data_IF_541782511037
#
_entry.id   IF_541782511037
#
_cell.length_a   1.000
_cell.length_b   1.000
_cell.length_c   1.000
_cell.angle_alpha   90.00
_cell.angle_beta   90.00
_cell.angle_gamma   90.00
#
_symmetry.space_group_name_H-M   'P 1'
#
loop_
_entity.id
_entity.type
_entity.pdbx_description
1 polymer ?
2 polymer ?
3 non-polymer ?
#
# COMPACT_ATOMS: atom_id res chain seq x y z
N UNK A 1 -16.48 23.72 6.85
CA UNK A 1 -17.61 24.60 7.26
C UNK A 1 -18.12 25.40 6.06
N UNK A 2 -17.23 25.95 5.21
CA UNK A 2 -17.58 26.76 4.00
C UNK A 2 -18.75 26.09 3.26
N UNK A 3 -19.80 26.87 2.97
CA UNK A 3 -21.11 26.39 2.43
C UNK A 3 -21.24 26.79 0.95
N UNK A 4 -20.53 27.83 0.50
CA UNK A 4 -20.65 28.50 -0.82
C UNK A 4 -19.29 28.53 -1.55
N UNK A 5 -19.32 28.85 -2.85
CA UNK A 5 -18.14 28.82 -3.76
C UNK A 5 -17.83 30.22 -4.31
N UNK A 6 -16.58 30.68 -4.16
CA UNK A 6 -16.03 31.93 -4.78
C UNK A 6 -16.11 31.85 -6.31
N UNK A 7 -16.34 32.97 -7.00
CA UNK A 7 -16.16 33.09 -8.48
C UNK A 7 -14.74 32.63 -8.84
N UNK A 8 -13.75 32.99 -7.99
CA UNK A 8 -12.35 32.52 -8.06
C UNK A 8 -12.35 30.98 -8.15
N UNK A 9 -12.97 30.32 -7.16
CA UNK A 9 -12.99 28.84 -6.99
C UNK A 9 -13.86 28.22 -8.10
N UNK A 10 -15.01 28.83 -8.37
CA UNK A 10 -15.99 28.33 -9.38
C UNK A 10 -15.26 28.24 -10.72
N UNK A 11 -14.38 29.21 -11.01
CA UNK A 11 -13.64 29.28 -12.29
C UNK A 11 -12.63 28.13 -12.33
N UNK A 12 -11.91 27.89 -11.23
CA UNK A 12 -10.75 26.96 -11.19
C UNK A 12 -11.22 25.51 -11.30
N UNK A 13 -12.39 25.20 -10.72
CA UNK A 13 -12.86 23.81 -10.46
C UNK A 13 -13.94 23.37 -11.45
N UNK A 14 -14.41 24.29 -12.29
CA UNK A 14 -15.51 24.05 -13.25
C UNK A 14 -15.19 22.86 -14.14
N UNK A 15 -13.90 22.60 -14.43
CA UNK A 15 -13.51 21.54 -15.39
C UNK A 15 -13.90 20.18 -14.78
N UNK A 16 -13.80 20.01 -13.46
CA UNK A 16 -14.11 18.73 -12.77
C UNK A 16 -15.35 18.86 -11.89
N UNK A 17 -15.95 20.04 -11.84
CA UNK A 17 -17.23 20.28 -11.14
C UNK A 17 -18.36 19.63 -11.96
N UNK A 18 -18.29 19.79 -13.29
CA UNK A 18 -19.24 19.17 -14.24
C UNK A 18 -18.73 17.76 -14.54
N UNK A 19 -18.67 16.87 -13.54
CA UNK A 19 -18.52 15.41 -13.77
C UNK A 19 -19.47 14.70 -12.82
N UNK A 20 -20.11 13.59 -13.24
CA UNK A 20 -20.90 12.76 -12.31
C UNK A 20 -20.19 12.50 -10.97
N UNK A 21 -20.79 12.96 -9.87
CA UNK A 21 -20.36 12.68 -8.49
C UNK A 21 -19.77 13.90 -7.81
N UNK A 22 -19.46 14.94 -8.57
CA UNK A 22 -18.60 16.08 -8.17
C UNK A 22 -19.34 17.39 -8.43
N UNK A 23 -20.42 17.65 -7.72
CA UNK A 23 -21.16 18.93 -7.83
C UNK A 23 -20.50 20.00 -6.96
N UNK A 24 -21.12 21.19 -6.90
CA UNK A 24 -20.85 22.18 -5.82
C UNK A 24 -20.78 21.39 -4.50
N UNK A 25 -21.64 20.37 -4.33
CA UNK A 25 -21.74 19.47 -3.15
C UNK A 25 -20.45 18.65 -3.01
N UNK A 26 -20.04 18.00 -4.09
CA UNK A 26 -18.89 17.07 -4.09
C UNK A 26 -17.58 17.81 -3.94
N UNK A 27 -17.52 19.04 -4.43
CA UNK A 27 -16.28 19.86 -4.47
C UNK A 27 -16.01 20.40 -3.06
N UNK A 28 -17.05 20.85 -2.37
CA UNK A 28 -16.93 21.44 -1.00
C UNK A 28 -16.32 20.39 -0.07
N UNK A 29 -16.65 19.11 -0.27
CA UNK A 29 -16.03 17.97 0.47
C UNK A 29 -14.50 18.14 0.48
N UNK A 30 -13.92 18.35 -0.70
CA UNK A 30 -12.45 18.43 -0.92
C UNK A 30 -11.92 19.70 -0.28
N UNK A 31 -12.68 20.78 -0.32
CA UNK A 31 -12.23 22.11 0.14
C UNK A 31 -12.16 22.10 1.67
N UNK A 32 -13.02 21.34 2.36
CA UNK A 32 -13.04 21.27 3.85
C UNK A 32 -12.18 20.09 4.30
N UNK A 33 -11.70 19.29 3.34
CA UNK A 33 -10.93 18.06 3.60
C UNK A 33 -9.55 18.43 4.15
N UNK A 34 -8.98 17.59 5.00
CA UNK A 34 -7.61 17.72 5.58
C UNK A 34 -6.81 16.43 5.35
N UNK A 35 -5.95 16.39 4.32
CA UNK A 35 -5.13 15.19 3.94
C UNK A 35 -3.68 15.38 4.38
N UNK A 36 -3.04 14.29 4.81
CA UNK A 36 -1.62 14.33 5.22
C UNK A 36 -0.83 13.35 4.34
N UNK A 37 0.34 13.78 3.89
CA UNK A 37 1.31 12.96 3.10
C UNK A 37 2.55 12.77 3.97
N UNK A 38 2.91 11.52 4.28
CA UNK A 38 4.14 11.19 5.03
C UNK A 38 5.20 10.79 4.01
N UNK A 39 6.12 11.71 3.70
CA UNK A 39 7.24 11.53 2.75
C UNK A 39 7.13 12.45 1.55
N UNK A 40 8.17 13.23 1.26
CA UNK A 40 8.13 14.37 0.33
C UNK A 40 8.86 14.06 -1.00
N UNK A 41 9.71 13.05 -1.00
CA UNK A 41 10.44 12.63 -2.20
C UNK A 41 9.68 11.54 -2.95
N UNK A 42 9.94 11.41 -4.23
CA UNK A 42 9.43 10.30 -5.03
C UNK A 42 7.92 10.36 -5.11
N UNK A 43 7.21 9.59 -4.28
CA UNK A 43 5.73 9.41 -4.34
C UNK A 43 5.05 10.65 -3.76
N UNK A 44 5.68 11.29 -2.79
CA UNK A 44 5.17 12.54 -2.21
C UNK A 44 4.80 13.53 -3.30
N UNK A 45 5.76 13.91 -4.14
CA UNK A 45 5.62 15.00 -5.16
C UNK A 45 4.31 14.80 -5.94
N UNK A 46 4.14 13.70 -6.69
CA UNK A 46 2.99 13.57 -7.59
C UNK A 46 1.65 13.47 -6.82
N UNK A 47 1.65 12.70 -5.74
CA UNK A 47 0.53 12.60 -4.77
C UNK A 47 0.07 14.01 -4.39
N UNK A 48 1.00 14.83 -3.90
CA UNK A 48 0.73 16.19 -3.44
C UNK A 48 0.23 17.04 -4.62
N UNK A 49 0.84 16.87 -5.79
CA UNK A 49 0.53 17.70 -6.98
C UNK A 49 -0.95 17.55 -7.33
N UNK A 50 -1.50 16.33 -7.25
CA UNK A 50 -2.85 16.00 -7.76
C UNK A 50 -3.93 16.21 -6.69
N UNK A 51 -3.53 16.25 -5.41
CA UNK A 51 -4.39 16.74 -4.29
C UNK A 51 -4.51 18.25 -4.42
N UNK A 52 -3.36 18.93 -4.49
CA UNK A 52 -3.29 20.39 -4.63
C UNK A 52 -4.22 20.78 -5.77
N UNK A 53 -3.95 20.26 -6.95
CA UNK A 53 -4.70 20.59 -8.16
C UNK A 53 -6.19 20.43 -7.96
N UNK A 54 -6.58 19.38 -7.22
CA UNK A 54 -7.98 19.00 -6.96
C UNK A 54 -8.63 19.96 -5.97
N UNK A 55 -7.81 20.71 -5.22
CA UNK A 55 -8.25 21.75 -4.28
C UNK A 55 -8.65 21.18 -2.93
N UNK A 56 -8.05 20.05 -2.56
CA UNK A 56 -8.03 19.53 -1.17
C UNK A 56 -7.80 20.72 -0.23
N UNK A 57 -8.70 20.90 0.74
CA UNK A 57 -8.73 22.01 1.71
C UNK A 57 -7.34 22.31 2.26
N UNK A 58 -6.89 21.43 3.14
CA UNK A 58 -5.52 21.48 3.72
C UNK A 58 -4.71 20.26 3.29
N UNK A 59 -3.45 20.46 2.91
CA UNK A 59 -2.50 19.39 2.49
C UNK A 59 -1.25 19.43 3.38
N UNK A 60 -1.09 18.44 4.25
CA UNK A 60 0.12 18.30 5.08
C UNK A 60 1.22 17.55 4.34
N UNK A 61 2.47 17.73 4.75
CA UNK A 61 3.68 17.05 4.18
C UNK A 61 4.69 16.88 5.32
N UNK A 62 5.38 15.73 5.36
CA UNK A 62 6.31 15.34 6.46
C UNK A 62 7.57 14.77 5.83
N UNK A 63 8.68 15.51 5.90
CA UNK A 63 10.02 15.03 5.48
C UNK A 63 11.09 15.98 6.03
N UNK A 64 12.03 15.45 6.81
CA UNK A 64 13.13 16.21 7.41
C UNK A 64 14.33 16.28 6.48
N UNK A 65 14.28 15.54 5.36
CA UNK A 65 15.39 15.39 4.38
C UNK A 65 15.49 16.67 3.55
N UNK A 66 16.68 16.92 2.99
CA UNK A 66 17.02 18.07 2.11
C UNK A 66 17.16 17.58 0.66
N UNK A 67 17.41 18.49 -0.28
CA UNK A 67 17.38 18.22 -1.75
C UNK A 67 18.77 17.70 -2.18
N UNK A 68 18.84 17.09 -3.37
CA UNK A 68 20.08 16.78 -4.11
C UNK A 68 19.86 17.05 -5.60
N UNK A 84 20.77 21.35 3.24
CA UNK A 84 20.66 22.79 2.97
C UNK A 84 19.22 23.27 3.04
N UNK A 85 18.45 23.07 1.95
CA UNK A 85 17.01 23.42 1.84
C UNK A 85 16.18 22.14 1.93
N UNK A 86 15.32 22.05 2.95
CA UNK A 86 14.42 20.89 3.21
C UNK A 86 13.51 20.66 2.00
N UNK A 87 13.14 19.41 1.75
CA UNK A 87 12.43 18.96 0.51
C UNK A 87 10.96 19.32 0.69
N UNK A 88 10.51 19.32 1.94
CA UNK A 88 9.16 19.85 2.33
C UNK A 88 9.00 21.22 1.68
N UNK A 89 9.86 22.17 2.07
CA UNK A 89 9.80 23.59 1.63
C UNK A 89 9.83 23.65 0.10
N UNK A 90 10.83 23.03 -0.52
CA UNK A 90 10.99 22.96 -1.99
C UNK A 90 9.64 22.64 -2.65
N UNK A 91 8.99 21.58 -2.15
CA UNK A 91 7.77 21.00 -2.75
C UNK A 91 6.61 21.99 -2.59
N UNK A 92 6.38 22.48 -1.36
CA UNK A 92 5.29 23.43 -1.03
C UNK A 92 5.41 24.64 -1.98
N UNK A 93 6.61 25.21 -2.05
CA UNK A 93 6.94 26.29 -3.00
C UNK A 93 6.40 25.92 -4.38
N UNK A 94 6.64 24.67 -4.81
CA UNK A 94 6.15 24.10 -6.09
C UNK A 94 4.62 24.16 -6.14
N UNK A 95 3.94 23.70 -5.08
CA UNK A 95 2.48 23.40 -5.07
C UNK A 95 1.67 24.69 -5.26
N UNK A 96 2.07 25.78 -4.60
CA UNK A 96 1.36 27.09 -4.68
C UNK A 96 1.14 27.43 -6.15
N UNK A 97 2.17 27.17 -6.98
CA UNK A 97 2.16 27.46 -8.44
C UNK A 97 0.97 26.72 -9.07
N UNK A 98 0.71 25.49 -8.63
CA UNK A 98 -0.36 24.61 -9.17
C UNK A 98 -1.71 25.12 -8.68
N UNK A 99 -1.80 25.46 -7.40
CA UNK A 99 -3.06 25.90 -6.75
C UNK A 99 -2.70 26.78 -5.56
N UNK A 100 -2.90 28.11 -5.66
CA UNK A 100 -2.70 29.04 -4.53
C UNK A 100 -3.65 28.90 -3.33
N UNK A 101 -4.83 28.33 -3.56
CA UNK A 101 -5.98 28.42 -2.62
C UNK A 101 -5.84 27.47 -1.43
N UNK A 102 -5.35 26.22 -1.62
CA UNK A 102 -5.19 25.29 -0.49
C UNK A 102 -4.22 25.80 0.60
N UNK A 103 -4.43 25.37 1.85
CA UNK A 103 -3.49 25.63 2.98
C UNK A 103 -2.50 24.46 3.05
N UNK A 104 -1.25 24.67 2.64
CA UNK A 104 -0.14 23.66 2.72
C UNK A 104 0.56 23.80 4.06
N UNK A 105 0.85 22.69 4.74
CA UNK A 105 1.30 22.63 6.16
C UNK A 105 2.53 21.74 6.26
N UNK A 106 3.73 22.32 6.26
CA UNK A 106 4.97 21.54 6.28
C UNK A 106 5.42 21.15 7.69
N UNK A 107 5.48 19.84 7.96
CA UNK A 107 6.20 19.27 9.13
C UNK A 107 7.67 19.09 8.75
N UNK A 108 8.45 20.16 8.92
CA UNK A 108 9.84 20.28 8.43
C UNK A 108 10.74 19.45 9.36
N UNK A 109 10.38 18.19 9.59
CA UNK A 109 11.27 17.21 10.28
C UNK A 109 10.87 15.80 9.84
N UNK A 110 11.42 14.78 10.50
CA UNK A 110 11.12 13.34 10.20
C UNK A 110 10.24 12.77 11.31
N UNK A 111 9.29 11.94 10.95
CA UNK A 111 8.30 11.34 11.88
C UNK A 111 8.99 10.25 12.70
N UNK A 112 8.59 10.12 13.97
CA UNK A 112 9.11 9.12 14.93
C UNK A 112 7.97 8.66 15.83
N UNK A 113 8.13 7.58 16.62
CA UNK A 113 7.09 7.18 17.56
C UNK A 113 6.68 8.33 18.51
N UNK A 114 7.68 9.12 18.94
CA UNK A 114 7.52 10.17 19.98
C UNK A 114 6.45 11.16 19.53
N UNK A 115 6.35 11.42 18.22
CA UNK A 115 5.51 12.51 17.64
C UNK A 115 4.36 11.93 16.81
N UNK A 116 4.61 10.88 16.03
CA UNK A 116 3.72 10.35 14.96
C UNK A 116 2.25 10.40 15.40
N UNK A 117 1.99 10.05 16.67
CA UNK A 117 0.68 10.23 17.33
C UNK A 117 0.19 11.68 17.13
N UNK A 118 1.01 12.64 17.51
CA UNK A 118 0.71 14.10 17.46
C UNK A 118 0.45 14.54 16.02
N UNK A 119 1.15 13.96 15.05
CA UNK A 119 1.30 14.48 13.66
C UNK A 119 0.10 14.06 12.83
N UNK A 120 -0.75 13.19 13.38
CA UNK A 120 -1.80 12.50 12.59
C UNK A 120 -3.19 12.90 13.12
N UNK A 121 -3.33 13.13 14.43
CA UNK A 121 -4.66 13.24 15.11
C UNK A 121 -5.50 14.31 14.41
N UNK A 122 -4.90 15.39 13.85
CA UNK A 122 -5.68 16.42 13.15
C UNK A 122 -6.34 15.96 11.84
N UNK A 123 -5.69 15.07 11.09
CA UNK A 123 -5.93 14.90 9.63
C UNK A 123 -7.00 13.83 9.36
N UNK A 124 -7.78 14.05 8.30
CA UNK A 124 -8.98 13.25 7.94
C UNK A 124 -8.54 11.97 7.22
N UNK A 125 -7.54 12.07 6.33
CA UNK A 125 -7.02 10.95 5.48
C UNK A 125 -5.50 10.98 5.52
N UNK A 126 -4.87 9.80 5.65
CA UNK A 126 -3.39 9.67 5.75
C UNK A 126 -2.88 9.00 4.47
N UNK A 127 -1.90 9.59 3.81
CA UNK A 127 -1.13 9.00 2.69
C UNK A 127 0.24 8.62 3.21
N UNK A 128 0.72 7.46 2.79
CA UNK A 128 2.01 6.88 3.21
C UNK A 128 2.92 6.84 1.98
N UNK A 129 4.05 7.53 2.05
CA UNK A 129 5.06 7.58 0.96
C UNK A 129 6.46 7.43 1.58
N UNK A 130 6.54 6.71 2.71
CA UNK A 130 7.58 6.97 3.73
C UNK A 130 8.91 6.36 3.28
N UNK A 131 8.87 5.23 2.55
CA UNK A 131 10.07 4.61 1.88
C UNK A 131 10.91 3.75 2.86
N UNK A 132 10.57 3.72 4.15
CA UNK A 132 11.25 2.93 5.20
C UNK A 132 10.21 1.96 5.78
N UNK A 133 10.56 0.66 5.91
CA UNK A 133 9.58 -0.34 6.32
C UNK A 133 9.08 -0.13 7.76
N UNK A 134 9.99 0.12 8.70
CA UNK A 134 9.70 0.37 10.13
C UNK A 134 8.60 1.44 10.23
N UNK A 135 8.87 2.62 9.68
CA UNK A 135 7.93 3.77 9.62
C UNK A 135 6.56 3.31 9.08
N UNK A 136 6.55 2.52 8.01
CA UNK A 136 5.32 2.09 7.28
C UNK A 136 4.37 1.36 8.22
N UNK A 137 4.95 0.53 9.11
CA UNK A 137 4.24 -0.27 10.14
C UNK A 137 3.74 0.72 11.20
N UNK A 138 4.65 1.56 11.70
CA UNK A 138 4.35 2.59 12.73
C UNK A 138 3.06 3.33 12.34
N UNK A 139 2.99 3.86 11.13
CA UNK A 139 1.85 4.70 10.67
C UNK A 139 0.54 3.92 10.83
N UNK A 140 0.44 2.74 10.21
CA UNK A 140 -0.76 1.87 10.30
C UNK A 140 -1.20 1.76 11.75
N UNK A 141 -0.33 1.25 12.63
CA UNK A 141 -0.57 1.15 14.10
C UNK A 141 -1.31 2.39 14.57
N UNK A 142 -0.65 3.55 14.46
CA UNK A 142 -1.17 4.87 14.92
C UNK A 142 -2.49 5.12 14.22
N UNK A 143 -2.47 5.22 12.88
CA UNK A 143 -3.65 5.42 11.99
C UNK A 143 -4.83 4.57 12.52
N UNK A 144 -4.59 3.28 12.75
CA UNK A 144 -5.58 2.32 13.34
C UNK A 144 -6.12 2.88 14.66
N UNK A 145 -5.25 3.05 15.66
CA UNK A 145 -5.60 3.48 17.03
C UNK A 145 -6.41 4.77 16.96
N UNK A 146 -5.86 5.83 16.35
CA UNK A 146 -6.50 7.18 16.20
C UNK A 146 -7.78 7.08 15.38
N UNK A 147 -7.91 6.05 14.54
CA UNK A 147 -9.12 5.78 13.74
C UNK A 147 -9.15 6.57 12.45
N UNK A 148 -8.14 6.36 11.60
CA UNK A 148 -7.96 7.13 10.35
C UNK A 148 -7.72 6.18 9.18
N UNK A 149 -8.20 6.53 7.96
CA UNK A 149 -8.01 5.69 6.78
C UNK A 149 -6.63 5.94 6.17
N UNK A 150 -5.93 4.87 5.81
CA UNK A 150 -4.58 4.91 5.18
C UNK A 150 -4.69 4.50 3.71
N UNK A 151 -4.24 5.37 2.82
CA UNK A 151 -3.83 5.01 1.43
C UNK A 151 -2.32 4.83 1.42
N UNK A 152 -1.83 3.60 1.58
CA UNK A 152 -0.37 3.28 1.54
C UNK A 152 0.02 3.00 0.10
N UNK A 153 1.28 3.29 -0.23
CA UNK A 153 1.85 3.05 -1.58
C UNK A 153 3.36 2.97 -1.47
N UNK A 154 3.97 2.14 -2.34
CA UNK A 154 5.41 1.80 -2.35
C UNK A 154 5.89 1.72 -3.80
N UNK A 155 7.18 1.99 -4.00
CA UNK A 155 7.85 1.94 -5.32
C UNK A 155 9.36 1.80 -5.11
N UNK A 156 9.97 0.84 -5.82
CA UNK A 156 11.45 0.64 -5.92
C UNK A 156 11.74 0.22 -7.37
N UNK A 157 12.83 0.70 -7.98
CA UNK A 157 13.33 0.17 -9.27
C UNK A 157 12.17 0.10 -10.31
N UNK A 158 11.95 -1.04 -10.94
CA UNK A 158 11.07 -1.15 -12.13
C UNK A 158 9.62 -1.44 -11.69
N UNK A 159 9.33 -1.67 -10.40
CA UNK A 159 8.01 -2.17 -9.88
C UNK A 159 7.40 -1.20 -8.85
N UNK A 160 6.07 -1.17 -8.77
CA UNK A 160 5.31 -0.39 -7.76
C UNK A 160 4.01 -1.08 -7.37
N UNK A 161 3.41 -0.68 -6.25
CA UNK A 161 2.13 -1.26 -5.75
C UNK A 161 1.44 -0.25 -4.81
N UNK A 162 0.13 -0.43 -4.59
CA UNK A 162 -0.77 0.51 -3.85
C UNK A 162 -1.91 -0.27 -3.21
N UNK A 163 -2.42 0.18 -2.05
CA UNK A 163 -3.63 -0.41 -1.39
C UNK A 163 -4.28 0.65 -0.48
N UNK A 164 -5.58 0.47 -0.17
CA UNK A 164 -6.40 1.38 0.67
C UNK A 164 -6.86 0.65 1.95
N UNK A 165 -6.17 0.88 3.05
CA UNK A 165 -6.40 0.13 4.32
C UNK A 165 -7.36 0.90 5.22
N UNK A 166 -7.93 0.20 6.19
CA UNK A 166 -8.70 0.77 7.35
C UNK A 166 -9.69 1.81 6.83
N UNK A 167 -10.32 1.55 5.68
CA UNK A 167 -11.43 2.40 5.17
C UNK A 167 -12.69 1.53 4.98
N UNK A 168 -13.84 1.90 5.58
CA UNK A 168 -13.90 2.98 6.58
C UNK A 168 -13.17 2.55 7.85
N UNK A 169 -12.74 3.52 8.69
CA UNK A 169 -11.93 3.21 9.87
C UNK A 169 -12.77 2.49 10.94
N UNK A 170 -12.52 1.20 11.15
CA UNK A 170 -13.24 0.35 12.13
C UNK A 170 -12.43 0.33 13.41
N UNK A 171 -13.03 0.63 14.59
CA UNK A 171 -12.26 0.69 15.84
C UNK A 171 -11.40 -0.58 16.07
N UNK A 172 -10.34 -0.44 16.87
CA UNK A 172 -9.39 -1.53 17.21
C UNK A 172 -10.16 -2.63 17.96
N UNK A 173 -10.01 -3.88 17.51
CA UNK A 173 -10.51 -5.08 18.22
C UNK A 173 -11.93 -5.45 17.82
N UNK A 174 -12.68 -4.54 17.21
CA UNK A 174 -14.07 -4.80 16.72
C UNK A 174 -13.97 -5.79 15.55
N UNK A 175 -13.87 -7.09 15.86
CA UNK A 175 -13.75 -8.18 14.85
C UNK A 175 -15.16 -8.69 14.52
N UNK A 176 -16.16 -8.29 15.30
CA UNK A 176 -17.52 -8.88 15.28
C UNK A 176 -18.24 -8.49 13.98
N UNK A 177 -17.78 -7.43 13.30
CA UNK A 177 -18.38 -6.88 12.04
C UNK A 177 -17.37 -6.98 10.90
N UNK A 178 -17.82 -7.22 9.66
CA UNK A 178 -17.01 -7.11 8.42
C UNK A 178 -16.27 -5.78 8.46
N UNK A 179 -14.92 -5.78 8.44
CA UNK A 179 -14.09 -4.64 8.87
C UNK A 179 -12.79 -4.55 8.06
N UNK A 180 -12.41 -3.33 7.67
CA UNK A 180 -11.34 -3.03 6.69
C UNK A 180 -9.98 -3.46 7.24
N UNK A 181 -9.12 -4.10 6.43
CA UNK A 181 -7.84 -4.63 6.93
C UNK A 181 -6.77 -3.58 7.21
N UNK A 182 -5.99 -3.73 8.28
CA UNK A 182 -4.83 -2.85 8.58
C UNK A 182 -3.61 -3.29 7.75
N UNK A 183 -2.54 -2.51 7.78
CA UNK A 183 -1.28 -2.82 7.07
C UNK A 183 -0.65 -4.09 7.63
N UNK A 184 -0.66 -4.26 8.96
CA UNK A 184 -0.25 -5.52 9.63
C UNK A 184 -1.19 -6.67 9.20
N UNK A 185 -2.52 -6.54 9.35
CA UNK A 185 -3.50 -7.57 8.86
C UNK A 185 -3.05 -8.09 7.48
N UNK A 186 -2.89 -7.17 6.52
CA UNK A 186 -2.11 -7.34 5.27
C UNK A 186 -0.64 -7.24 5.66
N UNK A 187 0.28 -7.93 4.97
CA UNK A 187 1.75 -7.87 5.19
C UNK A 187 2.10 -8.18 6.65
N UNK A 188 1.60 -9.30 7.16
CA UNK A 188 1.47 -9.66 8.61
C UNK A 188 2.73 -9.36 9.44
N UNK A 189 3.84 -10.02 9.17
CA UNK A 189 5.06 -9.87 10.03
C UNK A 189 6.23 -9.40 9.18
N UNK A 190 6.33 -9.77 7.89
CA UNK A 190 7.44 -9.25 7.13
C UNK A 190 7.40 -7.74 7.15
N UNK A 191 8.53 -7.09 7.50
CA UNK A 191 9.59 -6.84 6.53
C UNK A 191 10.83 -7.72 6.67
N UNK A 192 11.49 -8.10 5.56
CA UNK A 192 12.53 -9.12 5.62
C UNK A 192 13.75 -8.30 6.00
N UNK A 193 14.65 -8.77 6.88
CA UNK A 193 15.79 -7.93 7.29
C UNK A 193 16.85 -7.59 6.24
N UNK A 194 17.26 -8.54 5.40
CA UNK A 194 18.34 -8.33 4.40
C UNK A 194 17.79 -8.30 2.97
N UNK A 195 16.47 -8.42 2.79
CA UNK A 195 15.81 -8.41 1.46
C UNK A 195 15.32 -6.99 1.14
N UNK A 196 15.53 -6.05 2.07
CA UNK A 196 15.08 -4.62 1.96
C UNK A 196 16.02 -3.86 1.02
N UNK A 197 15.48 -3.37 -0.09
CA UNK A 197 16.12 -2.37 -0.97
C UNK A 197 15.40 -1.04 -0.73
N UNK A 198 16.15 0.05 -0.70
CA UNK A 198 15.66 1.45 -0.63
C UNK A 198 15.61 2.06 -2.04
N UNK A 199 14.96 3.22 -2.19
CA UNK A 199 14.93 3.97 -3.48
C UNK A 199 16.33 4.58 -3.75
N UNK A 200 17.07 4.95 -2.71
CA UNK A 200 18.46 5.39 -2.80
C UNK A 200 19.39 4.25 -3.21
N UNK A 201 19.04 3.02 -2.80
CA UNK A 201 19.89 1.82 -2.96
C UNK A 201 19.77 1.26 -4.38
N UNK A 202 18.54 1.14 -4.88
CA UNK A 202 18.21 0.29 -6.05
C UNK A 202 17.76 1.13 -7.23
N UNK A 203 17.68 2.45 -7.04
CA UNK A 203 17.22 3.39 -8.08
C UNK A 203 15.72 3.35 -8.26
N UNK A 204 15.22 3.99 -9.33
CA UNK A 204 13.78 4.21 -9.59
C UNK A 204 13.62 4.78 -11.00
N UNK A 205 12.78 4.14 -11.80
CA UNK A 205 12.27 4.74 -13.06
C UNK A 205 11.15 5.72 -12.69
N UNK A 206 11.01 6.81 -13.45
CA UNK A 206 10.12 7.97 -13.19
C UNK A 206 8.65 7.57 -13.28
N UNK A 207 8.18 7.00 -14.41
CA UNK A 207 6.76 6.74 -14.61
C UNK A 207 6.13 5.81 -13.55
N UNK A 208 6.93 5.02 -12.85
CA UNK A 208 6.44 4.02 -11.88
C UNK A 208 5.96 4.78 -10.65
N UNK A 209 6.88 5.47 -9.99
CA UNK A 209 6.59 6.32 -8.80
C UNK A 209 5.49 7.34 -9.14
N UNK A 210 5.47 7.80 -10.38
CA UNK A 210 4.48 8.79 -10.88
C UNK A 210 3.08 8.21 -10.91
N UNK A 211 2.90 7.10 -11.63
CA UNK A 211 1.65 6.31 -11.68
C UNK A 211 1.11 6.11 -10.25
N UNK A 212 1.98 5.58 -9.37
CA UNK A 212 1.62 5.19 -7.98
C UNK A 212 1.18 6.43 -7.18
N UNK A 213 1.97 7.50 -7.14
CA UNK A 213 1.60 8.76 -6.45
C UNK A 213 0.25 9.26 -6.94
N UNK A 214 0.12 9.47 -8.26
CA UNK A 214 -1.11 10.01 -8.91
C UNK A 214 -2.31 9.19 -8.47
N UNK A 215 -2.17 7.87 -8.48
CA UNK A 215 -3.22 6.91 -8.06
C UNK A 215 -3.57 7.11 -6.58
N UNK A 216 -2.55 7.25 -5.73
CA UNK A 216 -2.66 7.51 -4.27
C UNK A 216 -3.59 8.70 -4.08
N UNK A 217 -3.21 9.86 -4.61
CA UNK A 217 -4.10 11.06 -4.65
C UNK A 217 -5.51 10.62 -5.10
N UNK A 218 -5.59 9.89 -6.22
CA UNK A 218 -6.83 9.34 -6.77
C UNK A 218 -7.68 8.76 -5.67
N UNK A 219 -7.14 7.79 -4.94
CA UNK A 219 -7.85 7.04 -3.86
C UNK A 219 -8.29 8.00 -2.76
N UNK A 220 -7.39 8.87 -2.30
CA UNK A 220 -7.66 9.88 -1.26
C UNK A 220 -8.86 10.74 -1.69
N UNK A 221 -8.75 11.41 -2.83
CA UNK A 221 -9.85 12.24 -3.40
C UNK A 221 -11.16 11.47 -3.33
N UNK A 222 -11.17 10.25 -3.87
CA UNK A 222 -12.36 9.35 -3.90
C UNK A 222 -12.94 9.26 -2.49
N UNK A 223 -12.13 8.79 -1.54
CA UNK A 223 -12.50 8.63 -0.10
C UNK A 223 -13.29 9.87 0.34
N UNK A 224 -12.77 11.06 0.06
CA UNK A 224 -13.35 12.34 0.56
C UNK A 224 -14.65 12.61 -0.19
N UNK A 225 -14.62 12.56 -1.52
CA UNK A 225 -15.69 13.12 -2.40
C UNK A 225 -16.93 12.26 -2.23
N UNK A 226 -16.74 10.95 -2.15
CA UNK A 226 -17.83 9.95 -2.02
C UNK A 226 -18.03 9.57 -0.55
N UNK A 227 -17.22 10.11 0.34
CA UNK A 227 -17.38 9.96 1.81
C UNK A 227 -17.33 8.47 2.19
N UNK A 228 -16.18 7.83 2.03
CA UNK A 228 -16.02 6.35 2.18
C UNK A 228 -15.35 6.06 3.52
N UNK A 229 -14.88 7.10 4.21
CA UNK A 229 -14.31 7.02 5.58
C UNK A 229 -15.46 7.02 6.60
N UNK A 230 -16.69 7.26 6.12
CA UNK A 230 -17.92 7.34 6.96
C UNK A 230 -18.43 5.94 7.19
N UNK A 231 -18.46 5.45 8.45
CA UNK A 231 -19.02 4.14 8.76
C UNK A 231 -20.41 3.96 8.15
N UNK A 232 -20.83 2.72 7.84
CA UNK A 232 -22.10 2.48 7.16
C UNK A 232 -23.29 2.60 8.13
N UNK A 233 -24.50 2.71 7.58
CA UNK A 233 -25.80 2.84 8.33
C UNK A 233 -25.87 1.80 9.46
N UNK A 235 -26.72 -1.09 11.68
CA UNK A 235 -26.36 -2.53 11.61
C UNK A 235 -26.16 -3.04 10.18
N UNK A 236 -26.38 -2.21 9.15
CA UNK A 236 -26.20 -2.56 7.71
C UNK A 236 -24.73 -2.83 7.42
N UNK A 237 -24.46 -3.71 6.45
CA UNK A 237 -23.09 -4.08 6.00
C UNK A 237 -22.62 -3.05 4.97
N UNK A 238 -21.33 -3.08 4.59
CA UNK A 238 -20.70 -2.12 3.63
C UNK A 238 -20.70 -2.75 2.23
N UNK A 239 -21.21 -2.04 1.22
CA UNK A 239 -21.27 -2.51 -0.19
C UNK A 239 -19.89 -3.04 -0.60
N UNK A 240 -19.77 -4.20 -1.29
CA UNK A 240 -18.45 -4.72 -1.68
C UNK A 240 -17.96 -4.16 -3.03
N UNK A 241 -18.80 -3.37 -3.71
CA UNK A 241 -18.52 -2.64 -4.98
C UNK A 241 -17.71 -1.36 -4.74
N UNK A 242 -17.47 -1.03 -3.47
CA UNK A 242 -16.53 0.04 -3.05
C UNK A 242 -15.12 -0.54 -3.02
N UNK A 243 -14.98 -1.83 -2.72
CA UNK A 243 -13.69 -2.54 -2.58
C UNK A 243 -12.89 -1.93 -1.42
N UNK A 244 -13.58 -1.58 -0.33
CA UNK A 244 -13.00 -0.96 0.89
C UNK A 244 -12.60 -2.04 1.90
N UNK A 245 -13.58 -2.85 2.34
CA UNK A 245 -13.40 -3.92 3.38
C UNK A 245 -12.61 -5.08 2.78
N UNK A 246 -12.84 -5.35 1.49
CA UNK A 246 -12.08 -6.33 0.66
C UNK A 246 -11.37 -5.58 -0.45
N UNK A 247 -10.29 -4.82 -0.13
CA UNK A 247 -9.68 -3.91 -1.09
C UNK A 247 -8.58 -4.55 -1.94
N UNK A 248 -8.53 -4.21 -3.22
CA UNK A 248 -7.49 -4.71 -4.16
C UNK A 248 -6.14 -4.12 -3.75
N UNK A 249 -5.09 -4.94 -3.85
CA UNK A 249 -3.67 -4.49 -3.85
C UNK A 249 -3.19 -4.47 -5.30
N UNK A 250 -3.30 -3.31 -5.95
CA UNK A 250 -2.85 -3.08 -7.36
C UNK A 250 -1.32 -3.14 -7.40
N UNK A 251 -0.75 -4.06 -8.20
CA UNK A 251 0.72 -4.19 -8.44
C UNK A 251 1.02 -3.75 -9.88
N UNK A 252 1.83 -2.71 -10.01
CA UNK A 252 2.34 -2.16 -11.29
C UNK A 252 3.79 -2.62 -11.43
N UNK A 253 4.08 -3.42 -12.45
CA UNK A 253 5.46 -3.77 -12.87
C UNK A 253 5.72 -3.00 -14.17
N UNK A 254 6.84 -2.27 -14.24
CA UNK A 254 7.28 -1.48 -15.42
C UNK A 254 8.36 -2.27 -16.14
N UNK A 255 8.00 -2.84 -17.30
CA UNK A 255 8.97 -3.58 -18.16
C UNK A 255 9.42 -2.64 -19.27
N UNK A 256 10.69 -2.22 -19.27
CA UNK A 256 11.19 -1.22 -20.24
C UNK A 256 11.72 -1.97 -21.46
N UNK A 257 11.45 -3.28 -21.54
CA UNK A 257 11.76 -4.12 -22.72
C UNK A 257 10.47 -4.57 -23.39
N UNK A 258 9.33 -3.97 -23.04
CA UNK A 258 8.00 -4.33 -23.56
C UNK A 258 7.04 -3.13 -23.52
N UNK A 259 5.96 -3.19 -24.31
CA UNK A 259 4.84 -2.21 -24.30
C UNK A 259 3.91 -2.57 -23.16
N UNK A 260 2.78 -1.86 -23.03
CA UNK A 260 1.79 -2.17 -21.97
C UNK A 260 1.35 -3.61 -22.25
N UNK A 261 1.52 -4.47 -21.24
CA UNK A 261 1.19 -5.91 -21.30
C UNK A 261 -0.08 -6.22 -20.52
N UNK A 262 -0.81 -7.31 -20.86
CA UNK A 262 -2.04 -7.65 -20.14
C UNK A 262 -1.73 -7.81 -18.64
N UNK A 263 -0.54 -8.34 -18.31
CA UNK A 263 -0.07 -8.55 -16.92
C UNK A 263 0.73 -7.34 -16.44
N UNK A 264 0.37 -6.12 -16.84
CA UNK A 264 1.02 -4.85 -16.42
C UNK A 264 0.41 -4.36 -15.10
N UNK A 265 -0.92 -4.44 -15.02
CA UNK A 265 -1.74 -4.12 -13.82
C UNK A 265 -2.51 -5.35 -13.34
N UNK A 266 -2.04 -5.96 -12.26
CA UNK A 266 -2.67 -7.16 -11.67
C UNK A 266 -3.28 -6.74 -10.34
N UNK A 267 -4.53 -7.14 -10.04
CA UNK A 267 -5.34 -6.59 -8.93
C UNK A 267 -5.69 -7.67 -7.91
N UNK A 268 -4.92 -7.79 -6.81
CA UNK A 268 -5.02 -8.93 -5.84
C UNK A 268 -5.93 -8.54 -4.68
N UNK A 269 -7.21 -8.92 -4.77
CA UNK A 269 -8.21 -8.71 -3.69
C UNK A 269 -7.62 -9.27 -2.39
N UNK A 270 -7.89 -8.60 -1.26
CA UNK A 270 -7.24 -8.82 0.06
C UNK A 270 -8.32 -9.10 1.11
N UNK A 271 -7.93 -9.73 2.23
CA UNK A 271 -8.83 -10.13 3.32
C UNK A 271 -9.08 -9.03 4.33
N UNK A 272 -10.32 -8.92 4.84
CA UNK A 272 -10.75 -8.02 5.93
C UNK A 272 -9.99 -8.30 7.22
N UNK A 273 -10.18 -7.50 8.25
CA UNK A 273 -9.25 -7.50 9.41
C UNK A 273 -9.00 -8.95 9.85
N UNK A 274 -7.72 -9.37 9.91
CA UNK A 274 -7.35 -10.70 10.47
C UNK A 274 -7.69 -10.66 11.96
N UNK A 275 -8.69 -11.47 12.35
CA UNK A 275 -9.27 -11.50 13.72
C UNK A 275 -8.12 -11.55 14.74
N UNK A 276 -6.99 -12.17 14.37
CA UNK A 276 -5.84 -12.38 15.28
C UNK A 276 -4.73 -11.36 15.02
N UNK A 277 -4.99 -10.28 14.28
CA UNK A 277 -3.94 -9.24 14.01
C UNK A 277 -3.41 -8.70 15.33
N UNK A 278 -2.09 -8.55 15.43
CA UNK A 278 -1.37 -7.96 16.59
C UNK A 278 -2.00 -6.66 17.05
N UNK A 279 -2.42 -5.83 16.07
CA UNK A 279 -2.72 -4.39 16.26
C UNK A 279 -4.23 -4.13 16.25
N UNK A 280 -4.93 -4.46 15.16
CA UNK A 280 -6.34 -4.03 14.97
C UNK A 280 -7.29 -5.19 15.29
N UNK A 281 -6.74 -6.36 15.65
CA UNK A 281 -7.50 -7.60 15.90
C UNK A 281 -7.93 -7.73 17.35
N UNK A 282 -8.65 -8.81 17.67
CA UNK A 282 -9.15 -9.14 19.04
C UNK A 282 -7.95 -9.47 19.93
N UNK A 283 -7.92 -8.90 21.15
CA UNK A 283 -6.85 -9.12 22.16
C UNK A 283 -5.52 -8.54 21.64
N UNK A 284 -5.54 -7.29 21.19
CA UNK A 284 -4.33 -6.49 20.83
C UNK A 284 -3.74 -5.91 22.11
N UNK A 285 -2.43 -6.05 22.29
CA UNK A 285 -1.67 -5.44 23.42
C UNK A 285 -1.01 -4.14 22.93
N UNK A 286 -1.65 -3.43 22.00
CA UNK A 286 -1.13 -2.18 21.38
C UNK A 286 -1.90 -0.97 21.94
N UNK A 287 -1.16 -0.01 22.50
CA UNK A 287 -1.70 1.23 23.09
C UNK A 287 -0.94 2.43 22.55
N UNK A 288 -1.65 3.52 22.23
CA UNK A 288 -1.08 4.82 21.82
C UNK A 288 0.03 5.20 22.79
N UNK A 289 -0.21 5.01 24.09
CA UNK A 289 0.78 5.22 25.18
C UNK A 289 2.01 4.35 24.88
N UNK A 290 1.76 3.13 24.39
CA UNK A 290 2.81 2.12 24.12
C UNK A 290 3.83 2.65 23.15
N UNK A 291 3.40 2.91 21.91
CA UNK A 291 4.30 3.31 20.78
C UNK A 291 5.16 4.49 21.26
N UNK A 292 4.54 5.44 21.99
CA UNK A 292 5.20 6.67 22.50
C UNK A 292 6.44 6.22 23.28
N UNK A 293 6.24 5.28 24.20
CA UNK A 293 7.25 4.75 25.17
C UNK A 293 8.35 3.98 24.44
N UNK A 294 8.09 3.47 23.23
CA UNK A 294 8.99 2.58 22.47
C UNK A 294 8.57 1.13 22.59
N UNK A 295 7.25 0.89 22.71
CA UNK A 295 6.61 -0.35 23.22
C UNK A 295 6.75 -1.50 22.22
N UNK A 296 6.17 -1.42 21.00
CA UNK A 296 6.50 -2.34 19.93
C UNK A 296 7.71 -1.68 19.29
N UNK A 297 8.90 -1.87 19.86
CA UNK A 297 10.16 -1.29 19.33
C UNK A 297 10.28 -1.73 17.87
N UNK A 298 10.45 -0.80 16.93
CA UNK A 298 10.49 -1.11 15.48
C UNK A 298 11.95 -1.45 15.14
N UNK A 299 12.33 -2.62 15.67
CA UNK A 299 13.64 -3.34 15.58
C UNK A 299 13.46 -4.58 14.71
N UNK A 300 12.35 -4.69 13.99
CA UNK A 300 12.06 -5.89 13.16
C UNK A 300 13.07 -5.95 12.01
N UNK A 301 13.54 -4.80 11.52
CA UNK A 301 14.68 -4.70 10.57
C UNK A 301 14.53 -5.76 9.48
N UNK B 1 0.39 -32.63 -13.40
CA UNK B 1 -0.43 -31.35 -13.39
C UNK B 1 0.36 -30.25 -14.09
N UNK B 2 -0.13 -29.71 -15.23
CA UNK B 2 0.47 -28.53 -15.86
C UNK B 2 -0.13 -27.21 -15.35
N UNK B 3 0.71 -26.36 -14.74
CA UNK B 3 0.31 -25.06 -14.14
C UNK B 3 1.24 -23.97 -14.68
N UNK B 4 0.76 -22.73 -14.59
CA UNK B 4 1.51 -21.48 -14.88
C UNK B 4 1.90 -20.85 -13.55
N UNK B 5 3.19 -20.50 -13.39
CA UNK B 5 3.76 -19.81 -12.18
C UNK B 5 4.27 -18.42 -12.62
N UNK B 6 4.03 -17.41 -11.79
CA UNK B 6 4.38 -15.99 -12.07
C UNK B 6 5.26 -15.45 -10.92
N UNK B 7 6.07 -14.45 -11.23
CA UNK B 7 6.84 -13.60 -10.27
C UNK B 7 6.51 -12.12 -10.53
N UNK B 8 6.69 -11.25 -9.52
CA UNK B 8 6.54 -9.76 -9.60
C UNK B 8 7.05 -9.13 -8.30
N UNK B 9 7.15 -7.80 -8.30
CA UNK B 9 7.56 -7.04 -7.11
C UNK B 9 9.05 -7.15 -6.86
N UNK B 10 9.85 -7.13 -7.93
CA UNK B 10 11.32 -7.21 -7.85
C UNK B 10 11.77 -8.56 -7.34
N UNK B 11 11.11 -9.64 -7.80
CA UNK B 11 11.51 -11.05 -7.53
C UNK B 11 12.04 -11.67 -8.83
N UNK B 12 11.30 -11.47 -9.93
CA UNK B 12 11.57 -12.09 -11.26
C UNK B 12 13.02 -11.80 -11.69
N UNK B 13 13.58 -10.68 -11.22
CA UNK B 13 15.02 -10.33 -11.38
C UNK B 13 15.88 -11.56 -11.08
N UNK B 14 15.50 -12.32 -10.05
CA UNK B 14 16.16 -13.58 -9.61
C UNK B 14 16.09 -14.63 -10.74
N UNK B 15 14.98 -14.67 -11.47
CA UNK B 15 14.67 -15.67 -12.52
C UNK B 15 14.88 -15.04 -13.90
N UNK B 16 15.99 -14.30 -14.07
CA UNK B 16 16.48 -13.80 -15.38
C UNK B 16 15.34 -13.06 -16.08
N UNK B 17 14.81 -11.99 -15.47
CA UNK B 17 13.87 -11.02 -16.11
C UNK B 17 12.62 -11.74 -16.62
N UNK B 18 12.35 -12.98 -16.21
CA UNK B 18 11.17 -13.80 -16.65
C UNK B 18 10.13 -13.83 -15.54
N UNK B 19 8.86 -13.53 -15.87
CA UNK B 19 7.72 -13.49 -14.92
C UNK B 19 6.84 -14.72 -15.11
N UNK B 20 6.34 -14.93 -16.34
CA UNK B 20 5.50 -16.10 -16.73
C UNK B 20 6.40 -17.35 -16.79
N UNK B 21 6.00 -18.40 -16.08
CA UNK B 21 6.67 -19.73 -16.07
C UNK B 21 5.62 -20.84 -16.15
N UNK B 22 5.60 -21.60 -17.25
CA UNK B 22 4.81 -22.85 -17.41
C UNK B 22 5.76 -24.05 -17.35
N UNK B 23 5.65 -24.88 -16.30
CA UNK B 23 6.23 -26.25 -16.30
C UNK B 23 5.19 -27.20 -15.67
N UNK B 24 4.91 -28.31 -16.36
CA UNK B 24 4.12 -29.47 -15.87
C UNK B 24 4.84 -30.09 -14.68
N UNK B 25 4.09 -30.49 -13.65
CA UNK B 25 4.62 -31.19 -12.46
C UNK B 25 4.25 -32.67 -12.49
N UNK B 26 5.03 -33.54 -11.79
CA UNK B 26 4.53 -34.86 -11.41
C UNK B 26 3.30 -34.69 -10.50
N UNK B 27 2.24 -35.46 -10.76
CA UNK B 27 0.97 -35.44 -9.97
C UNK B 27 1.26 -35.88 -8.52
N UNK B 28 2.18 -36.83 -8.33
CA UNK B 28 2.60 -37.37 -7.02
C UNK B 28 3.96 -36.78 -6.63
N UNK B 29 4.14 -36.49 -5.34
CA UNK B 29 5.42 -36.01 -4.75
C UNK B 29 6.42 -37.17 -4.67
N UNK B 30 7.56 -36.94 -4.01
CA UNK B 30 8.68 -37.92 -3.84
C UNK B 30 8.22 -39.14 -3.04
N UNK B 31 7.32 -38.94 -2.06
CA UNK B 31 6.83 -39.98 -1.12
C UNK B 31 5.44 -40.47 -1.57
N UNK B 32 5.01 -40.14 -2.81
CA UNK B 32 3.94 -40.81 -3.57
C UNK B 32 2.57 -40.15 -3.41
N UNK B 33 2.38 -39.36 -2.36
CA UNK B 33 1.13 -38.58 -2.08
C UNK B 33 1.12 -37.34 -2.96
N UNK B 34 -0.05 -36.69 -3.19
CA UNK B 34 -0.15 -35.65 -4.22
C UNK B 34 0.73 -34.41 -3.98
N UNK B 35 1.28 -33.82 -5.06
CA UNK B 35 2.08 -32.55 -5.04
C UNK B 35 1.43 -31.57 -4.07
N UNK B 36 2.23 -30.98 -3.18
CA UNK B 36 1.84 -29.87 -2.29
C UNK B 36 2.57 -28.62 -2.81
N UNK B 37 2.40 -27.47 -2.17
CA UNK B 37 3.09 -26.21 -2.62
C UNK B 37 4.37 -26.07 -1.79
N UNK B 38 4.57 -26.90 -0.76
CA UNK B 38 5.90 -27.15 -0.14
C UNK B 38 6.86 -27.63 -1.22
N UNK B 39 6.32 -28.41 -2.19
CA UNK B 39 7.02 -29.01 -3.36
C UNK B 39 7.46 -27.91 -4.32
N UNK B 40 6.53 -27.04 -4.72
CA UNK B 40 6.79 -26.05 -5.79
C UNK B 40 7.96 -25.17 -5.35
N UNK B 41 7.94 -24.72 -4.08
CA UNK B 41 9.00 -23.89 -3.44
C UNK B 41 10.35 -24.61 -3.61
N UNK B 42 10.38 -25.92 -3.34
CA UNK B 42 11.61 -26.75 -3.34
C UNK B 42 12.09 -26.94 -4.78
N UNK B 43 11.18 -27.33 -5.68
CA UNK B 43 11.44 -27.58 -7.13
C UNK B 43 11.99 -26.29 -7.76
N UNK B 44 11.25 -25.19 -7.56
CA UNK B 44 11.55 -23.84 -8.16
C UNK B 44 12.93 -23.39 -7.68
N UNK B 45 13.10 -23.25 -6.36
CA UNK B 45 14.31 -22.67 -5.71
C UNK B 45 15.56 -23.45 -6.14
N UNK B 46 15.43 -24.77 -6.34
CA UNK B 46 16.57 -25.70 -6.60
C UNK B 46 16.91 -25.70 -8.10
N UNK B 47 15.89 -25.70 -8.98
CA UNK B 47 16.05 -25.88 -10.45
C UNK B 47 15.79 -24.57 -11.21
N UNK B 48 14.65 -23.93 -10.98
CA UNK B 48 14.17 -22.75 -11.77
C UNK B 48 14.99 -21.49 -11.45
N UNK B 49 15.63 -21.45 -10.28
CA UNK B 49 16.45 -20.30 -9.80
C UNK B 49 17.58 -20.03 -10.80
N UNK B 50 18.03 -18.77 -10.90
CA UNK B 50 19.11 -18.33 -11.82
C UNK B 50 20.03 -17.32 -11.11
N UNK B 51 20.38 -17.57 -9.84
CA UNK B 51 20.92 -16.55 -8.91
C UNK B 51 21.10 -17.18 -7.52
N UNK B 52 22.01 -16.66 -6.66
CA UNK B 52 22.16 -17.17 -5.30
C UNK B 52 21.03 -16.71 -4.37
N UNK B 54 18.34 -17.92 -3.44
CA UNK B 54 18.53 -18.74 -2.21
C UNK B 54 18.23 -17.87 -0.99
N UNK B 55 19.04 -16.84 -0.75
CA UNK B 55 18.91 -15.91 0.40
C UNK B 55 17.60 -15.13 0.26
N UNK B 56 17.22 -14.81 -0.98
CA UNK B 56 16.21 -13.77 -1.30
C UNK B 56 14.81 -14.38 -1.44
N UNK B 57 14.72 -15.69 -1.73
CA UNK B 57 13.42 -16.37 -1.99
C UNK B 57 13.01 -17.24 -0.81
N UNK B 58 13.90 -18.14 -0.40
CA UNK B 58 13.65 -19.15 0.67
C UNK B 58 14.89 -19.22 1.57
N UNK B 59 14.69 -19.19 2.88
CA UNK B 59 15.76 -19.40 3.90
C UNK B 59 15.19 -20.20 5.08
N UNK B 60 16.02 -21.04 5.70
CA UNK B 60 15.62 -21.95 6.80
C UNK B 60 14.38 -22.75 6.36
N UNK B 61 14.48 -23.40 5.19
CA UNK B 61 13.52 -24.43 4.72
C UNK B 61 12.10 -23.85 4.66
N UNK B 62 11.99 -22.54 4.44
CA UNK B 62 10.70 -21.80 4.39
C UNK B 62 10.91 -20.51 3.58
N UNK B 63 9.86 -20.07 2.88
CA UNK B 63 9.83 -18.78 2.11
C UNK B 63 10.16 -17.63 3.06
N UNK B 64 10.86 -16.60 2.58
CA UNK B 64 11.16 -15.33 3.32
C UNK B 64 9.86 -14.67 3.71
N UNK B 65 9.74 -14.14 4.96
CA UNK B 65 8.50 -13.53 5.40
C UNK B 65 8.04 -12.50 4.34
N UNK B 66 8.97 -11.84 3.66
CA UNK B 66 8.71 -10.77 2.67
C UNK B 66 7.56 -11.10 1.71
N UNK B 67 7.58 -12.28 1.09
CA UNK B 67 6.78 -12.62 -0.13
C UNK B 67 5.34 -13.00 0.26
N UNK B 68 4.38 -12.72 -0.63
CA UNK B 68 3.01 -13.28 -0.56
C UNK B 68 2.86 -14.34 -1.64
N UNK B 69 2.05 -15.36 -1.37
CA UNK B 69 1.71 -16.43 -2.37
C UNK B 69 0.21 -16.38 -2.59
N UNK B 70 -0.23 -16.40 -3.86
CA UNK B 70 -1.67 -16.38 -4.21
C UNK B 70 -1.96 -17.54 -5.18
N UNK B 71 -3.05 -18.28 -4.92
CA UNK B 71 -3.53 -19.43 -5.73
C UNK B 71 -4.84 -19.04 -6.43
N UNK B 72 -4.80 -18.89 -7.75
CA UNK B 72 -5.89 -18.27 -8.56
C UNK B 72 -6.23 -16.89 -7.98
N UNK B 73 -5.21 -16.09 -7.63
CA UNK B 73 -5.35 -14.73 -7.06
C UNK B 73 -6.10 -14.80 -5.73
N UNK B 74 -5.95 -15.90 -4.99
CA UNK B 74 -6.61 -16.16 -3.68
C UNK B 74 -5.51 -16.36 -2.62
N UNK B 75 -5.67 -15.73 -1.44
CA UNK B 75 -4.75 -15.86 -0.29
C UNK B 75 -4.31 -17.31 -0.15
N UNK B 76 -3.00 -17.58 -0.01
CA UNK B 76 -2.49 -18.97 0.11
C UNK B 76 -2.88 -19.53 1.49
N UNK B 77 -2.97 -18.67 2.51
CA UNK B 77 -3.09 -19.07 3.93
C UNK B 77 -4.42 -19.81 4.18
N UNK B 78 -5.54 -19.35 3.63
CA UNK B 78 -6.85 -20.01 3.92
C UNK B 78 -6.96 -21.31 3.09
N UNK B 79 -6.27 -21.41 1.96
CA UNK B 79 -6.54 -22.48 0.95
C UNK B 79 -5.62 -23.69 1.15
N UNK B 80 -4.74 -23.71 2.16
CA UNK B 80 -3.79 -24.83 2.35
C UNK B 80 -2.49 -24.45 3.06
N UNK B 81 -1.92 -23.27 2.79
CA UNK B 81 -0.78 -22.67 3.53
C UNK B 81 0.40 -23.68 3.59
N UNK B 82 1.03 -23.89 2.43
CA UNK B 82 2.31 -24.62 2.13
C UNK B 82 2.14 -26.14 2.10
N UNK B 83 0.92 -26.65 2.14
CA UNK B 83 0.62 -28.10 2.23
C UNK B 83 -0.67 -28.32 1.44
N UNK B 84 -0.69 -27.70 0.27
CA UNK B 84 -1.88 -27.50 -0.59
C UNK B 84 -1.77 -28.42 -1.80
N UNK B 85 -2.71 -29.33 -1.96
CA UNK B 85 -2.71 -30.28 -3.11
C UNK B 85 -2.91 -29.46 -4.40
N UNK B 86 -1.85 -29.32 -5.22
CA UNK B 86 -1.93 -28.40 -6.40
C UNK B 86 -2.94 -28.99 -7.38
N UNK B 87 -3.62 -28.12 -8.14
CA UNK B 87 -4.73 -28.49 -9.05
C UNK B 87 -4.21 -28.54 -10.49
N UNK B 88 -4.99 -29.11 -11.42
CA UNK B 88 -4.49 -29.46 -12.75
C UNK B 88 -4.18 -28.24 -13.64
N UNK B 89 -4.69 -27.06 -13.29
CA UNK B 89 -4.45 -25.82 -14.09
C UNK B 89 -4.32 -24.58 -13.18
N UNK B 90 -3.87 -24.76 -11.95
CA UNK B 90 -3.80 -23.65 -10.94
C UNK B 90 -2.77 -22.61 -11.40
N UNK B 91 -2.93 -21.39 -10.88
CA UNK B 91 -2.01 -20.23 -11.07
C UNK B 91 -1.46 -19.86 -9.70
N UNK B 92 -0.13 -19.87 -9.53
CA UNK B 92 0.51 -19.47 -8.24
C UNK B 92 1.42 -18.27 -8.50
N UNK B 93 1.26 -17.21 -7.69
CA UNK B 93 1.93 -15.89 -7.84
C UNK B 93 2.81 -15.63 -6.61
N UNK B 94 4.08 -15.30 -6.84
CA UNK B 94 5.09 -14.98 -5.81
C UNK B 94 5.52 -13.52 -5.95
N UNK B 95 5.01 -12.67 -5.06
CA UNK B 95 5.21 -11.18 -5.10
C UNK B 95 5.92 -10.74 -3.82
N UNK B 96 7.11 -10.13 -3.95
CA UNK B 96 7.87 -9.61 -2.80
C UNK B 96 7.23 -8.28 -2.40
N UNK B 97 6.68 -8.24 -1.20
CA UNK B 97 6.06 -7.05 -0.58
C UNK B 97 7.07 -5.88 -0.68
N UNK B 98 6.62 -4.73 -1.17
CA UNK B 98 7.50 -3.55 -1.39
C UNK B 98 7.41 -2.57 -0.19
N UNK B 99 8.56 -2.28 0.43
CA UNK B 99 8.67 -1.43 1.66
C UNK B 99 9.51 -0.17 1.40
N UNK B 100 9.69 0.19 0.13
CA UNK B 100 10.40 1.42 -0.30
C UNK B 100 9.49 2.34 -1.09
N UNK B 101 9.80 3.63 -1.17
CA UNK B 101 8.89 4.62 -1.79
C UNK B 101 9.53 5.98 -2.00
#
# INVERSE_FOLDING_TARGET
TQKSLSKEEIERYSRQMIVPGMGKEGQLRLMNAKVLIIGAGGLGCPAAQYLAGAGVGTIGIVDGDSVETSNLHRQVAHATKRVGMLKVDSLITHLIEINPLPVYVPYRFDLTPQNAAQIIKPWDVILDCTDNPATRYLISDVCVLLGKPLVSAASVQKSGQLIVLNCPPTPQGVVNKKAAPCYRCCFKKPPPPSAQTSKGEAGIMGPVVGMMGVAQAGEAIKILVSQLHMPPKEGEEVSPEKNLVQPTLLIYTYDLNSAIGPYSFRALKMGGRKKDCFACGENSTLTLDGIKSGNPNYVQQ
IPITVDFSGGLEMLFDNQRRHSISLPAKDTEGKPVTIAFLIDYICKKLMKDPRTDLFVLDNHIRPGILVLINDADWELEGEEAYEIQPNDNILFVSTLHGG
#
